data_IF_065281230525
#
_entry.id   IF_065281230525
#
_cell.length_a   1.000
_cell.length_b   1.000
_cell.length_c   1.000
_cell.angle_alpha   90.00
_cell.angle_beta   90.00
_cell.angle_gamma   90.00
#
_symmetry.space_group_name_H-M   'P 1'
#
loop_
_entity.id
_entity.type
_entity.pdbx_description
1 polymer ?
#
# COMPACT_ATOMS: atom_id res chain seq x y z
N UNK A 1 -56.43 -15.72 -49.55
CA UNK A 1 -55.01 -16.31 -49.47
C UNK A 1 -54.23 -16.54 -48.00
N UNK A 2 -54.22 -17.50 -47.09
CA UNK A 2 -53.46 -17.31 -46.14
C UNK A 2 -52.25 -17.94 -46.35
N UNK A 3 -51.11 -16.72 -46.09
CA UNK A 3 -49.28 -17.66 -45.96
C UNK A 3 -49.59 -18.65 -45.17
N UNK A 4 -49.09 -20.15 -45.53
CA UNK A 4 -48.96 -21.54 -44.88
C UNK A 4 -47.46 -21.00 -43.97
N UNK A 5 -47.80 -20.71 -42.83
CA UNK A 5 -46.93 -20.55 -41.21
C UNK A 5 -46.08 -21.87 -41.61
N UNK A 6 -44.57 -22.01 -42.17
CA UNK A 6 -44.06 -23.02 -42.22
C UNK A 6 -43.83 -23.08 -40.51
N UNK A 7 -44.31 -24.83 -39.78
CA UNK A 7 -43.56 -25.11 -38.62
C UNK A 7 -42.29 -24.66 -38.90
N UNK A 8 -41.66 -24.22 -38.15
CA UNK A 8 -39.94 -24.27 -37.82
C UNK A 8 -39.75 -25.19 -36.60
N UNK A 9 -39.12 -26.19 -36.82
CA UNK A 9 -39.10 -27.44 -36.12
C UNK A 9 -38.27 -27.19 -34.86
N UNK A 10 -38.93 -27.30 -33.59
CA UNK A 10 -38.72 -26.98 -32.36
C UNK A 10 -36.99 -27.11 -32.28
N UNK A 11 -36.59 -28.42 -32.88
CA UNK A 11 -34.76 -28.99 -32.97
C UNK A 11 -34.31 -27.84 -32.82
N UNK A 12 -34.13 -27.04 -34.68
CA UNK A 12 -33.63 -26.18 -35.13
C UNK A 12 -33.51 -24.83 -33.94
N UNK A 13 -34.92 -24.59 -33.67
CA UNK A 13 -34.71 -23.04 -32.34
C UNK A 13 -34.35 -23.46 -31.62
N UNK A 14 -34.20 -24.55 -31.07
CA UNK A 14 -32.99 -25.25 -29.68
C UNK A 14 -31.80 -25.04 -29.83
N UNK A 15 -31.02 -25.23 -31.04
CA UNK A 15 -29.90 -25.35 -31.72
C UNK A 15 -29.53 -23.83 -31.74
N UNK A 16 -30.08 -23.51 -32.36
CA UNK A 16 -29.87 -21.77 -32.53
C UNK A 16 -30.01 -20.93 -31.09
N UNK A 17 -30.69 -20.91 -30.06
CA UNK A 17 -30.19 -20.81 -28.66
C UNK A 17 -28.94 -21.28 -28.34
N UNK A 18 -29.07 -22.78 -28.39
CA UNK A 18 -27.33 -23.08 -27.73
C UNK A 18 -26.18 -22.30 -28.39
N UNK A 19 -26.21 -22.12 -29.77
CA UNK A 19 -25.18 -21.97 -30.65
C UNK A 19 -24.84 -20.56 -30.30
N UNK A 20 -26.20 -19.25 -29.94
CA UNK A 20 -25.88 -17.99 -29.46
C UNK A 20 -25.94 -17.64 -28.17
N UNK A 21 -26.06 -18.89 -27.16
CA UNK A 21 -25.80 -18.75 -26.09
C UNK A 21 -23.96 -19.28 -25.99
N UNK A 22 -23.40 -19.77 -26.39
CA UNK A 22 -22.32 -20.62 -26.70
C UNK A 22 -20.98 -18.96 -27.28
N UNK A 23 -21.91 -18.62 -28.54
CA UNK A 23 -20.67 -17.27 -28.63
C UNK A 23 -21.42 -16.13 -28.20
N UNK A 24 -22.21 -15.79 -27.09
CA UNK A 24 -22.03 -14.86 -25.97
C UNK A 24 -20.73 -15.14 -24.79
N UNK A 25 -21.13 -16.60 -24.69
CA UNK A 25 -20.23 -16.61 -23.65
C UNK A 25 -18.71 -17.00 -23.78
N UNK A 26 -18.22 -17.68 -24.71
CA UNK A 26 -17.00 -17.30 -25.48
C UNK A 26 -16.66 -15.72 -25.76
N UNK A 27 -17.67 -14.90 -26.15
CA UNK A 27 -17.31 -13.17 -26.52
C UNK A 27 -17.21 -12.61 -24.82
N UNK A 28 -18.13 -13.55 -23.96
CA UNK A 28 -17.67 -12.96 -22.59
C UNK A 28 -16.77 -13.26 -21.71
N UNK A 29 -16.30 -14.42 -22.27
CA UNK A 29 -14.84 -15.04 -21.45
C UNK A 29 -13.38 -14.19 -22.23
N UNK A 30 -13.95 -14.44 -23.68
CA UNK A 30 -12.72 -13.16 -24.49
C UNK A 30 -12.53 -12.07 -23.61
N UNK A 31 -13.65 -11.11 -23.88
CA UNK A 31 -13.53 -9.60 -23.01
C UNK A 31 -12.98 -9.76 -21.75
N UNK A 32 -13.42 -10.51 -20.71
CA UNK A 32 -12.92 -10.83 -19.30
C UNK A 32 -11.19 -10.96 -19.77
N UNK A 33 -11.05 -12.08 -19.93
CA UNK A 33 -9.69 -12.30 -20.57
C UNK A 33 -8.80 -10.86 -21.12
N UNK A 34 -9.35 -10.13 -21.35
CA UNK A 34 -8.78 -9.01 -22.76
C UNK A 34 -8.55 -8.01 -21.02
N UNK A 35 -9.53 -7.28 -20.47
CA UNK A 35 -9.56 -6.87 -19.58
C UNK A 35 -9.15 -7.19 -17.64
N UNK A 36 -8.42 -8.16 -17.74
CA UNK A 36 -7.87 -8.25 -17.27
C UNK A 36 -6.60 -9.04 -16.78
N UNK A 37 -5.97 -9.23 -18.83
CA UNK A 37 -4.62 -9.43 -19.25
C UNK A 37 -3.80 -8.26 -18.25
N UNK A 38 -3.97 -6.97 -18.48
CA UNK A 38 -2.53 -5.94 -18.01
C UNK A 38 -2.35 -6.36 -16.45
N UNK A 39 -3.24 -7.07 -15.71
CA UNK A 39 -2.80 -7.37 -13.86
C UNK A 39 -2.29 -9.22 -14.26
N UNK A 40 -2.31 -9.65 -14.79
CA UNK A 40 -1.70 -10.97 -15.05
C UNK A 40 -0.88 -10.93 -15.84
N UNK A 41 0.57 -10.74 -15.51
CA UNK A 41 1.41 -10.90 -16.35
C UNK A 41 2.50 -11.35 -14.71
N UNK A 42 3.91 -12.18 -15.62
CA UNK A 42 5.01 -12.39 -14.61
C UNK A 42 5.90 -11.92 -14.08
N UNK A 43 6.27 -12.36 -12.75
CA UNK A 43 7.19 -11.25 -11.87
C UNK A 43 7.95 -10.79 -12.41
N UNK A 44 8.46 -9.38 -12.54
CA UNK A 44 9.64 -8.69 -13.90
C UNK A 44 11.02 -9.13 -12.94
N UNK A 45 10.72 -8.69 -11.56
CA UNK A 45 11.74 -8.35 -10.80
C UNK A 45 12.61 -9.96 -10.48
N UNK A 46 13.80 -9.43 -10.23
CA UNK A 46 14.80 -10.69 -10.01
C UNK A 46 15.58 -10.80 -8.91
N UNK A 47 15.37 -9.76 -7.70
CA UNK A 47 16.46 -9.94 -6.65
C UNK A 47 15.33 -10.34 -5.24
N UNK A 48 16.52 -10.76 -4.30
CA UNK A 48 15.73 -11.42 -3.29
C UNK A 48 14.16 -11.01 -2.45
N UNK A 49 13.53 -9.87 -3.11
CA UNK A 49 12.73 -9.14 -2.32
C UNK A 49 11.76 -9.20 -3.76
N UNK A 50 12.13 -9.62 -5.02
CA UNK A 50 11.21 -9.46 -6.50
C UNK A 50 9.66 -10.27 -5.76
N UNK A 51 9.44 -10.62 -4.90
CA UNK A 51 8.07 -11.77 -3.99
C UNK A 51 7.74 -10.73 -3.86
N UNK A 52 8.26 -9.86 -2.77
CA UNK A 52 7.29 -8.64 -1.99
C UNK A 52 7.23 -7.62 -3.05
N UNK A 53 7.86 -7.30 -4.24
CA UNK A 53 7.71 -6.20 -4.99
C UNK A 53 6.79 -6.30 -6.12
N UNK A 54 6.51 -7.63 -6.33
CA UNK A 54 5.32 -7.73 -7.55
C UNK A 54 4.44 -7.29 -7.42
N UNK A 55 3.95 -7.01 -5.65
CA UNK A 55 2.59 -6.34 -5.57
C UNK A 55 2.28 -5.23 -6.54
N UNK A 56 3.20 -4.27 -5.92
CA UNK A 56 3.41 -3.02 -6.66
C UNK A 56 3.30 -2.66 -8.23
N UNK A 57 3.37 -3.96 -9.34
CA UNK A 57 3.25 -3.66 -10.46
C UNK A 57 1.96 -4.57 -10.68
N UNK A 58 1.36 -5.31 -10.08
CA UNK A 58 -0.37 -5.89 -9.86
C UNK A 58 -0.93 -5.00 -9.88
N UNK A 59 -0.59 -3.54 -8.76
CA UNK A 59 -1.56 -2.85 -8.33
C UNK A 59 -1.54 -1.65 -9.36
N UNK A 60 -0.50 -1.54 -10.24
CA UNK A 60 -0.81 -0.22 -10.94
C UNK A 60 -1.84 0.27 -11.77
N UNK A 61 -2.38 1.35 -11.83
CA UNK A 61 -3.17 2.09 -12.84
C UNK A 61 -2.99 1.90 -14.53
N UNK A 62 -3.23 0.88 -14.83
CA UNK A 62 -3.33 0.59 -16.23
C UNK A 62 -4.51 1.59 -17.07
N UNK A 63 -5.40 2.08 -16.81
CA UNK A 63 -6.37 2.52 -17.43
C UNK A 63 -7.03 3.93 -16.77
N UNK A 64 -7.86 4.52 -17.64
CA UNK A 64 -8.81 5.70 -17.70
C UNK A 64 -8.42 6.60 -16.94
N UNK A 65 -7.83 6.62 -15.55
CA UNK A 65 -7.29 7.53 -14.98
C UNK A 65 -6.75 9.13 -15.33
N UNK A 66 -6.89 10.21 -14.99
CA UNK A 66 -6.40 11.17 -15.90
C UNK A 66 -5.11 11.14 -16.05
N UNK A 67 -4.16 10.92 -15.11
CA UNK A 67 -3.33 9.90 -15.39
C UNK A 67 -3.12 8.38 -15.29
N UNK A 68 -2.18 8.27 -15.94
CA UNK A 68 -2.08 6.51 -15.23
C UNK A 68 -0.34 6.09 -14.72
N UNK A 69 -0.66 5.51 -14.63
CA UNK A 69 0.81 4.45 -13.79
C UNK A 69 0.55 4.89 -12.23
N UNK A 70 -0.27 4.96 -11.82
CA UNK A 70 -0.35 5.00 -10.02
C UNK A 70 -0.38 3.99 -9.25
N UNK A 71 -0.81 3.79 -8.33
CA UNK A 71 -0.83 2.70 -7.17
C UNK A 71 -2.41 3.02 -6.75
N UNK A 72 -2.82 2.00 -6.59
CA UNK A 72 -4.47 1.51 -5.88
C UNK A 72 -3.92 1.86 -4.28
N UNK A 73 -4.84 2.70 -3.69
CA UNK A 73 -4.60 2.48 -1.83
C UNK A 73 -4.51 1.10 -1.55
N UNK A 74 -5.83 0.28 -2.34
CA UNK A 74 -5.68 -1.11 -1.39
C UNK A 74 -6.63 -1.79 -2.51
N UNK A 75 -7.81 -2.81 -2.07
CA UNK A 75 -8.36 -3.27 -3.26
C UNK A 75 -10.10 -2.54 -3.68
N UNK A 76 -9.75 -1.63 -3.38
CA UNK A 76 -10.62 -0.67 -3.65
C UNK A 76 -10.78 0.37 -4.96
N UNK A 77 -9.68 0.08 -5.75
CA UNK A 77 -9.07 0.89 -6.84
C UNK A 77 -9.08 2.41 -6.86
N UNK A 78 -8.96 3.06 -5.74
CA UNK A 78 -8.71 4.32 -5.42
C UNK A 78 -7.44 4.91 -5.51
N UNK A 79 -7.29 6.04 -6.10
CA UNK A 79 -5.92 6.34 -5.57
C UNK A 79 -5.94 8.00 -4.88
N UNK A 80 -5.16 7.66 -4.06
CA UNK A 80 -4.34 8.88 -2.90
C UNK A 80 -3.28 9.18 -2.98
N UNK A 81 -2.85 10.32 -3.72
CA UNK A 81 -2.07 11.04 -3.64
C UNK A 81 -0.80 10.87 -2.16
N UNK A 82 -1.17 11.37 -1.28
CA UNK A 82 -0.64 11.06 -0.13
C UNK A 82 -0.03 9.96 0.13
N UNK A 83 -1.39 8.69 -0.19
CA UNK A 83 -0.59 7.76 0.32
C UNK A 83 0.05 7.11 -0.98
N UNK A 84 0.05 7.11 -1.88
CA UNK A 84 1.01 6.64 -3.12
C UNK A 84 2.39 7.41 -2.08
N UNK A 85 2.37 8.56 -2.17
CA UNK A 85 3.58 8.95 -2.29
C UNK A 85 4.27 8.70 -0.76
N UNK A 86 3.50 8.34 0.37
CA UNK A 86 4.13 7.82 1.72
C UNK A 86 4.98 6.38 1.49
N UNK A 87 4.01 5.29 0.33
CA UNK A 87 4.70 4.48 0.21
C UNK A 87 5.84 4.63 -0.71
N UNK A 88 6.05 5.34 -1.77
CA UNK A 88 6.97 5.57 -2.52
C UNK A 88 7.99 6.29 -1.79
N UNK A 89 8.17 7.01 -0.52
CA UNK A 89 8.89 7.12 0.19
C UNK A 89 9.53 6.13 1.05
N UNK A 90 8.41 5.18 1.34
CA UNK A 90 9.13 3.90 1.88
C UNK A 90 10.10 2.90 1.00
N UNK A 91 9.83 2.97 -0.10
CA UNK A 91 10.53 2.17 -0.88
C UNK A 91 12.00 2.95 -1.20
N UNK A 92 11.90 3.79 -1.41
CA UNK A 92 12.90 5.53 -1.79
C UNK A 92 13.99 5.19 -0.72
N UNK A 93 13.65 4.94 0.63
CA UNK A 93 14.10 4.59 1.99
C UNK A 93 15.09 3.53 1.56
N UNK A 94 14.29 1.97 0.89
CA UNK A 94 14.51 0.88 1.05
C UNK A 94 15.85 0.75 0.01
N UNK A 95 15.81 1.42 -1.06
CA UNK A 95 16.80 1.57 -1.99
C UNK A 95 17.74 2.22 -1.26
N UNK A 96 17.95 3.35 -0.31
CA UNK A 96 18.77 3.89 -0.40
C UNK A 96 19.92 2.98 1.23
N UNK A 97 18.65 2.35 1.56
CA UNK A 97 19.24 1.25 2.74
C UNK A 97 19.99 0.11 2.24
N UNK A 98 19.55 -0.25 0.90
CA UNK A 98 20.15 -1.89 0.70
C UNK A 98 21.37 -1.45 -0.40
N UNK A 99 22.42 -2.81 -0.30
CA UNK A 99 23.36 -2.46 -0.54
C UNK A 99 23.85 -3.45 -1.93
N UNK A 100 22.62 -4.29 -1.90
CA UNK A 100 22.31 -5.76 -3.35
C UNK A 100 21.83 -4.64 -4.57
N UNK A 101 22.80 -4.35 -5.97
CA UNK A 101 22.54 -3.85 -7.17
C UNK A 101 21.60 -4.64 -7.56
N UNK A 102 21.05 -5.42 -7.69
CA UNK A 102 19.67 -6.16 -7.79
C UNK A 102 18.73 -5.66 -7.72
N UNK A 103 18.55 -5.57 -5.92
CA UNK A 103 17.53 -5.06 -5.03
C UNK A 103 17.03 -3.42 -5.23
N UNK A 104 18.35 -2.80 -5.31
CA UNK A 104 18.46 -1.28 -5.76
C UNK A 104 17.81 -1.26 -7.13
N UNK A 105 17.95 -1.97 -8.46
CA UNK A 105 17.29 -2.09 -9.61
C UNK A 105 16.08 -2.22 -9.59
N UNK A 106 15.55 -2.62 -9.07
CA UNK A 106 14.17 -3.78 -8.65
C UNK A 106 13.54 -2.47 -8.19
N UNK A 107 13.68 -1.77 -7.00
CA UNK A 107 13.29 -0.96 -6.43
C UNK A 107 13.16 0.46 -7.48
N UNK A 108 13.47 1.13 -8.14
CA UNK A 108 14.23 1.68 -8.92
C UNK A 108 12.80 1.52 -10.00
N UNK A 109 12.73 0.33 -10.62
CA UNK A 109 11.89 -0.27 -11.57
C UNK A 109 10.38 0.01 -11.19
N UNK A 110 10.43 -0.51 -9.97
CA UNK A 110 8.89 -0.05 -9.17
C UNK A 110 8.72 1.41 -9.06
N UNK A 111 9.75 2.01 -8.92
CA UNK A 111 9.34 3.42 -8.11
C UNK A 111 8.85 4.18 -9.65
N UNK A 112 9.53 3.85 -10.78
CA UNK A 112 9.44 4.61 -11.72
C UNK A 112 8.24 5.25 -12.60
N UNK A 113 7.41 4.68 -13.09
CA UNK A 113 5.63 5.13 -13.08
C UNK A 113 5.20 5.93 -11.99
N UNK A 114 4.76 5.22 -10.85
CA UNK A 114 3.94 6.08 -10.09
C UNK A 114 4.75 7.21 -9.62
N UNK A 115 6.29 7.80 -9.34
CA UNK A 115 6.70 8.75 -8.98
C UNK A 115 6.13 9.56 -10.71
N UNK A 116 6.44 9.12 -11.60
CA UNK A 116 5.60 9.83 -12.41
C UNK A 116 4.05 10.42 -12.89
N UNK A 117 3.56 9.62 -12.44
CA UNK A 117 2.03 9.66 -12.20
C UNK A 117 1.77 10.71 -10.87
N UNK A 118 2.42 10.64 -9.36
CA UNK A 118 2.40 11.46 -8.64
C UNK A 118 3.06 12.97 -8.92
N UNK A 119 3.69 13.19 -9.99
CA UNK A 119 4.87 14.06 -10.51
C UNK A 119 3.25 15.47 -11.14
N UNK A 120 2.44 13.96 -12.36
CA UNK A 120 2.00 14.96 -13.00
C UNK A 120 0.43 14.98 -12.33
N UNK A 121 0.12 14.22 -10.89
CA UNK A 121 -1.20 14.42 -10.20
C UNK A 121 -0.78 16.06 -9.24
N UNK A 122 0.07 16.46 -8.45
CA UNK A 122 0.87 17.30 -7.93
C UNK A 122 1.04 18.80 -9.38
N UNK A 123 1.71 18.77 -10.44
CA UNK A 123 1.29 19.63 -11.20
C UNK A 123 0.20 20.23 -11.79
N UNK A 124 -1.00 19.10 -11.88
CA UNK A 124 -2.21 19.43 -12.59
C UNK A 124 -3.30 19.08 -11.15
N UNK A 125 -2.72 19.51 -9.92
CA UNK A 125 -3.72 19.59 -8.83
C UNK A 125 -4.32 19.06 -8.10
N UNK A 126 -4.27 17.46 -8.49
CA UNK A 126 -4.66 16.06 -8.24
C UNK A 126 -4.83 16.11 -6.70
N UNK A 127 -5.50 15.17 -6.08
CA UNK A 127 -5.43 14.57 -4.71
C UNK A 127 -5.95 13.53 -4.58
N UNK A 128 -6.71 12.98 -5.16
CA UNK A 128 -7.60 11.79 -5.33
C UNK A 128 -8.40 11.40 -6.79
N UNK A 129 -8.12 10.13 -7.07
CA UNK A 129 -9.03 10.01 -7.98
C UNK A 129 -10.18 8.47 -7.52
N UNK A 130 -11.37 8.51 -7.94
CA UNK A 130 -12.63 8.05 -8.11
C UNK A 130 -12.68 8.25 -6.00
N UNK A 131 -14.42 7.57 -6.46
CA UNK A 131 -15.39 8.27 -5.06
C UNK A 131 -15.92 6.66 -4.21
N UNK A 132 -16.58 6.63 -3.37
CA UNK A 132 -17.17 6.02 -2.63
C UNK A 132 -17.97 4.57 -3.38
N UNK A 133 -18.57 5.31 -4.41
CA UNK A 133 -19.35 4.05 -5.19
C UNK A 133 -18.66 2.90 -5.29
N UNK A 134 -17.14 3.13 -5.73
CA UNK A 134 -16.36 1.96 -6.03
C UNK A 134 -16.64 0.52 -5.14
N UNK A 135 -17.07 0.85 -3.75
CA UNK A 135 -15.71 0.25 -2.82
C UNK A 135 -16.71 -1.22 -2.74
N UNK A 136 -16.16 -1.99 -2.26
CA UNK A 136 -16.85 -3.18 -2.15
C UNK A 136 -17.15 -4.36 -3.93
N UNK A 137 -16.96 -3.44 -4.94
CA UNK A 137 -17.51 -4.18 -6.34
C UNK A 137 -16.44 -4.97 -6.52
N UNK A 138 -17.18 -6.21 -6.52
CA UNK A 138 -16.64 -7.12 -7.77
C UNK A 138 -16.13 -7.13 -8.86
N UNK A 139 -15.79 -5.95 -9.55
CA UNK A 139 -15.08 -6.21 -11.30
C UNK A 139 -14.12 -5.74 -11.53
N UNK A 140 -13.43 -6.02 -11.94
CA UNK A 140 -11.74 -5.75 -12.95
C UNK A 140 -11.64 -4.27 -13.07
N UNK A 141 -10.80 -3.44 -12.64
CA UNK A 141 -10.62 -2.18 -12.69
C UNK A 141 -11.10 -1.50 -14.26
N UNK A 142 -10.79 -2.30 -15.22
CA UNK A 142 -11.28 -1.56 -16.77
C UNK A 142 -12.67 -1.78 -16.83
N UNK A 143 -13.71 -2.76 -16.33
CA UNK A 143 -14.89 -2.72 -15.79
C UNK A 143 -15.68 -1.90 -15.01
N UNK A 144 -14.95 -1.73 -14.09
CA UNK A 144 -14.83 -0.78 -12.38
C UNK A 144 -15.30 0.88 -12.83
N UNK A 145 -14.11 0.97 -14.12
CA UNK A 145 -14.17 2.07 -14.53
C UNK A 145 -15.34 3.07 -15.46
N UNK A 146 -16.05 1.50 -16.19
CA UNK A 146 -16.71 1.47 -17.56
C UNK A 146 -18.43 1.76 -16.57
N UNK A 147 -18.68 0.75 -15.46
CA UNK A 147 -19.65 0.67 -14.56
C UNK A 147 -20.37 2.20 -13.72
N UNK A 148 -18.61 2.55 -13.13
CA UNK A 148 -18.64 3.72 -12.45
C UNK A 148 -17.91 5.04 -12.98
N UNK A 149 -18.26 6.19 -13.12
CA UNK A 149 -17.73 6.96 -13.90
C UNK A 149 -16.71 7.69 -12.57
N UNK A 150 -15.24 7.91 -13.08
CA UNK A 150 -14.23 8.24 -12.07
C UNK A 150 -14.47 9.39 -11.62
N UNK A 151 -14.70 10.24 -10.93
CA UNK A 151 -14.42 11.07 -10.40
C UNK A 151 -12.79 11.68 -9.52
N UNK A 152 -12.38 13.13 -10.49
CA UNK A 152 -11.20 13.69 -10.19
C UNK A 152 -10.93 14.58 -8.97
N UNK A 153 -10.78 14.90 -8.08
CA UNK A 153 -10.48 15.38 -7.26
C UNK A 153 -9.51 16.57 -6.64
N UNK A 154 -9.56 17.68 -6.67
CA UNK A 154 -9.11 18.78 -6.53
C UNK A 154 -8.09 19.18 -5.27
N UNK A 155 -6.86 19.16 -5.19
CA UNK A 155 -6.22 20.16 -3.88
C UNK A 155 -6.86 21.56 -3.59
N UNK A 156 -7.23 21.29 -2.55
CA UNK A 156 -7.68 22.95 -1.80
C UNK A 156 -6.62 23.88 -1.91
N UNK A 157 -6.75 25.37 -1.73
CA UNK A 157 -5.65 26.16 -2.54
C UNK A 157 -4.51 26.35 -1.12
N UNK A 158 -4.30 25.75 -0.09
CA UNK A 158 -3.36 25.80 0.56
C UNK A 158 -3.22 24.03 1.20
N UNK A 159 -3.58 22.95 0.23
CA UNK A 159 -3.21 21.74 0.39
C UNK A 159 -2.12 21.29 0.13
N UNK A 160 -1.39 19.89 -0.02
CA UNK A 160 -0.87 19.52 -0.99
C UNK A 160 0.82 19.35 -0.05
N UNK A 161 0.76 20.01 1.19
CA UNK A 161 2.11 20.27 1.96
C UNK A 161 2.67 18.57 1.86
N UNK A 162 1.95 17.66 3.12
CA UNK A 162 2.41 16.63 3.19
C UNK A 162 2.82 15.88 2.21
N UNK A 163 2.01 15.89 1.25
CA UNK A 163 2.20 15.07 -0.17
C UNK A 163 3.79 14.89 -1.14
N UNK A 164 4.14 16.70 -0.81
CA UNK A 164 4.74 17.73 -1.51
C UNK A 164 6.17 17.27 -0.54
N UNK A 165 6.05 17.16 0.76
CA UNK A 165 7.74 16.99 1.44
C UNK A 165 7.75 15.39 1.35
N UNK A 166 6.65 14.60 1.24
CA UNK A 166 7.17 12.81 1.17
C UNK A 166 7.95 12.99 -0.17
N UNK A 167 7.46 13.39 -1.71
CA UNK A 167 7.69 13.60 -2.99
C UNK A 167 9.67 13.61 -2.29
N UNK A 168 9.65 15.27 -1.42
CA UNK A 168 11.09 15.82 -1.56
C UNK A 168 12.53 14.69 -1.13
N UNK A 169 11.71 14.30 -0.22
CA UNK A 169 12.24 12.90 0.82
C UNK A 169 12.99 11.97 -0.20
N UNK A 170 11.68 11.72 -0.88
CA UNK A 170 11.44 10.31 -1.83
C UNK A 170 12.80 10.67 -2.91
N UNK A 171 12.79 11.95 -4.04
CA UNK A 171 13.88 12.74 -4.70
C UNK A 171 15.05 12.36 -3.71
N UNK A 172 15.07 13.03 -2.56
CA UNK A 172 16.79 12.97 -1.89
C UNK A 172 17.09 11.61 -1.75
N UNK A 173 16.47 10.63 -1.04
CA UNK A 173 16.56 9.44 -1.24
C UNK A 173 17.71 8.91 -2.57
N UNK A 174 16.80 9.03 -3.85
CA UNK A 174 17.02 8.62 -5.24
C UNK A 174 17.97 9.43 -5.70
N UNK A 175 18.40 10.27 -5.00
CA UNK A 175 19.75 11.51 -5.52
C UNK A 175 19.08 12.79 -6.23
N UNK A 176 17.95 12.77 -7.00
CA UNK A 176 17.47 13.69 -7.54
C UNK A 176 17.23 15.11 -7.39
N UNK A 177 18.43 15.87 -6.49
CA UNK A 177 18.44 16.91 -5.65
C UNK A 177 17.32 17.83 -6.56
N UNK A 178 17.63 18.22 -7.40
CA UNK A 178 16.64 19.30 -8.39
C UNK A 178 15.13 19.24 -8.00
N UNK A 179 14.55 17.54 -8.19
CA UNK A 179 13.15 18.04 -8.09
C UNK A 179 12.71 17.47 -6.60
N UNK A 180 14.21 17.52 -5.79
CA UNK A 180 13.74 17.42 -4.24
C UNK A 180 13.86 18.86 -3.53
N UNK A 181 14.72 19.06 -4.24
CA UNK A 181 14.21 21.03 -4.36
C UNK A 181 12.94 21.82 -4.41
N UNK A 182 12.21 21.49 -5.83
CA UNK A 182 10.85 22.08 -6.01
C UNK A 182 10.27 21.46 -5.18
N UNK A 183 9.58 20.49 -4.84
CA UNK A 183 8.97 19.72 -3.77
C UNK A 183 8.95 20.53 -2.60
N UNK A 184 10.58 20.67 -2.32
CA UNK A 184 10.57 21.48 -0.91
C UNK A 184 9.87 22.94 -0.83
N UNK A 185 10.08 23.60 -2.30
CA UNK A 185 9.77 24.71 -2.30
C UNK A 185 8.18 25.17 -2.04
N UNK A 186 7.86 23.73 -2.76
CA UNK A 186 5.78 23.79 -2.66
C UNK A 186 5.74 23.22 -2.01
N UNK A 187 6.69 22.63 -0.68
CA UNK A 187 5.96 22.11 0.41
C UNK A 187 5.74 23.94 1.51
N UNK A 188 6.88 24.53 0.82
CA UNK A 188 6.93 26.10 1.25
C UNK A 188 6.02 27.05 1.44
N UNK A 189 5.19 26.74 0.05
CA UNK A 189 4.16 27.72 -0.44
C UNK A 189 2.56 27.29 -0.21
N UNK A 190 2.58 25.99 0.41
CA UNK A 190 0.76 25.42 1.09
C UNK A 190 1.08 25.31 2.75
N UNK A 191 -0.16 25.62 3.15
CA UNK A 191 -0.46 25.85 4.93
C UNK A 191 -0.80 24.25 5.06
N UNK A 192 -1.15 23.81 4.45
CA UNK A 192 -2.34 21.94 4.96
C UNK A 192 -1.80 21.40 4.24
N UNK A 193 -2.06 20.03 5.46
CA UNK A 193 -1.79 18.70 4.65
C UNK A 193 -2.83 18.62 3.49
N UNK A 194 -3.00 17.64 3.12
CA UNK A 194 -4.02 17.30 1.64
C UNK A 194 -4.92 16.00 2.56
N UNK A 195 -6.24 16.65 2.56
CA UNK A 195 -7.60 16.12 2.87
C UNK A 195 -7.81 15.04 1.87
N UNK A 196 -7.77 14.32 2.14
CA UNK A 196 -8.62 13.09 1.24
C UNK A 196 -10.04 13.22 0.97
N UNK A 197 -10.98 13.25 0.26
CA UNK A 197 -12.19 13.34 0.44
C UNK A 197 -13.06 11.78 1.04
N UNK A 198 -14.06 12.44 1.36
CA UNK A 198 -14.58 11.12 2.29
C UNK A 198 -14.79 9.72 1.74
N UNK A 199 -13.77 8.73 2.54
CA UNK A 199 -13.74 7.41 1.87
C UNK A 199 -14.39 6.80 3.11
N UNK A 200 -15.71 6.17 2.50
CA UNK A 200 -16.15 4.96 3.50
C UNK A 200 -15.91 4.92 5.04
N UNK A 201 -15.37 4.10 5.91
CA UNK A 201 -15.72 3.94 7.28
C UNK A 201 -14.68 4.86 7.99
N UNK A 202 -13.50 5.16 7.05
CA UNK A 202 -12.50 5.41 7.45
C UNK A 202 -11.86 7.15 7.52
N UNK A 203 -13.17 7.45 6.96
CA UNK A 203 -13.49 9.02 6.97
C UNK A 203 -12.59 9.72 6.00
N UNK A 204 -12.17 11.27 6.37
CA UNK A 204 -11.15 11.44 5.41
C UNK A 204 -10.19 11.25 6.23
N UNK A 205 -9.05 10.52 4.57
CA UNK A 205 -7.52 10.60 5.19
C UNK A 205 -7.21 11.96 5.08
N UNK A 206 -6.03 12.36 6.23
CA UNK A 206 -5.30 13.02 6.42
C UNK A 206 -3.60 12.88 7.31
N UNK A 207 -2.58 13.75 6.96
CA UNK A 207 -1.77 13.08 7.67
C UNK A 207 -2.16 14.07 8.94
N UNK A 208 -1.63 13.94 10.61
CA UNK A 208 -2.27 14.60 11.59
C UNK A 208 -0.75 15.51 11.36
N UNK A 209 -0.80 16.59 12.11
CA UNK A 209 -0.69 18.04 12.11
C UNK A 209 0.65 17.29 12.73
N UNK A 210 1.00 16.44 13.69
CA UNK A 210 2.26 16.12 14.47
C UNK A 210 2.98 15.18 13.54
N UNK A 211 2.51 14.40 12.56
CA UNK A 211 3.23 13.83 11.24
C UNK A 211 3.51 14.87 10.20
N UNK A 212 2.85 16.02 10.07
CA UNK A 212 3.51 16.93 9.03
C UNK A 212 4.67 17.43 9.65
N UNK A 213 4.40 18.37 11.02
CA UNK A 213 5.52 18.73 11.74
C UNK A 213 6.68 17.77 11.73
N UNK A 214 6.71 16.79 11.85
CA UNK A 214 7.89 16.03 11.70
C UNK A 214 8.49 15.72 10.60
N UNK A 215 8.04 15.57 9.59
CA UNK A 215 8.06 15.14 8.20
C UNK A 215 9.26 17.17 8.12
N UNK A 216 8.48 18.03 8.59
CA UNK A 216 9.06 19.20 8.60
C UNK A 216 10.67 19.54 8.86
N UNK A 217 10.49 19.73 10.50
CA UNK A 217 11.48 20.49 11.50
C UNK A 217 12.75 18.98 11.96
N UNK A 218 12.46 17.75 12.00
CA UNK A 218 13.10 16.79 12.47
C UNK A 218 13.75 17.15 13.94
N UNK A 219 13.37 18.11 14.47
CA UNK A 219 13.46 18.76 15.96
C UNK A 219 12.04 19.03 16.86
N UNK A 220 11.41 18.40 18.03
CA UNK A 220 10.67 18.61 18.69
C UNK A 220 9.15 18.25 18.73
N UNK A 221 9.37 16.70 18.82
CA UNK A 221 8.16 15.51 19.41
C UNK A 221 7.96 15.62 20.76
N UNK A 222 6.57 16.23 21.41
CA UNK A 222 6.71 16.53 22.95
C UNK A 222 6.76 14.74 23.36
N UNK A 223 7.10 14.61 24.67
CA UNK A 223 7.14 13.51 25.17
C UNK A 223 6.14 12.89 25.51
N UNK A 224 4.24 13.71 25.99
CA UNK A 224 3.50 12.71 25.94
C UNK A 224 3.11 11.95 24.94
N UNK A 225 3.57 12.31 23.40
CA UNK A 225 3.37 11.77 22.26
C UNK A 225 3.63 10.35 22.05
N UNK A 226 4.92 9.99 22.62
CA UNK A 226 5.47 9.04 22.64
C UNK A 226 4.87 7.34 22.91
N UNK A 227 3.79 7.70 23.14
CA UNK A 227 2.62 6.31 23.54
C UNK A 227 2.00 6.57 21.56
N UNK A 228 2.39 5.29 21.07
CA UNK A 228 1.84 5.47 19.71
C UNK A 228 2.98 5.41 18.55
N UNK A 229 4.37 5.70 18.71
CA UNK A 229 5.41 6.29 18.08
C UNK A 229 5.72 4.90 17.92
N UNK A 230 5.42 3.67 17.70
CA UNK A 230 6.07 2.30 17.22
C UNK A 230 5.46 2.05 15.44
N UNK A 231 5.78 1.53 14.99
CA UNK A 231 5.89 1.47 13.59
C UNK A 231 7.07 2.37 13.09
N UNK A 232 7.61 2.39 11.75
CA UNK A 232 7.74 3.23 11.17
C UNK A 232 7.73 4.22 10.38
N UNK A 233 7.00 4.96 11.92
CA UNK A 233 6.51 6.73 11.06
C UNK A 233 7.35 7.45 10.97
N UNK A 234 6.52 8.45 10.02
CA UNK A 234 7.45 9.44 9.20
C UNK A 234 8.46 10.28 10.67
N UNK A 235 7.44 10.51 11.64
CA UNK A 235 8.04 11.12 12.83
C UNK A 235 8.76 10.33 14.02
N UNK A 236 8.65 8.96 13.76
CA UNK A 236 9.61 8.31 14.06
C UNK A 236 11.72 8.12 13.36
N UNK A 237 11.03 7.57 12.07
CA UNK A 237 12.31 7.49 11.12
C UNK A 237 12.92 9.14 11.34
N UNK A 238 12.47 10.48 10.85
CA UNK A 238 12.72 11.50 11.40
C UNK A 238 13.75 11.95 12.71
N UNK A 239 13.11 11.70 14.06
CA UNK A 239 13.83 11.45 15.48
C UNK A 239 15.27 10.53 15.39
N UNK A 240 15.00 9.57 14.74
CA UNK A 240 16.78 8.67 14.17
C UNK A 240 17.21 9.06 13.83
N UNK A 241 17.02 10.38 12.50
CA UNK A 241 18.23 11.08 11.67
C UNK A 241 18.33 11.98 12.59
N UNK A 242 17.91 13.08 13.70
CA UNK A 242 18.09 13.51 14.64
C UNK A 242 19.07 13.01 15.50
N UNK A 243 19.26 11.68 15.80
CA UNK A 243 20.21 11.06 16.96
C UNK A 243 19.42 10.99 18.31
N UNK A 244 18.19 11.20 18.38
CA UNK A 244 17.07 11.04 19.43
C UNK A 244 17.52 9.36 19.65
N UNK A 245 18.84 8.88 20.36
CA UNK A 245 18.68 7.81 20.23
C UNK A 245 17.69 7.00 21.51
N UNK A 246 17.71 7.81 22.25
CA UNK A 246 17.31 7.55 23.71
C UNK A 246 15.16 7.72 23.88
N UNK A 247 14.92 8.14 23.00
CA UNK A 247 13.77 8.46 22.63
C UNK A 247 13.12 7.18 21.84
N UNK A 248 13.96 6.84 20.79
CA UNK A 248 13.53 5.56 20.15
C UNK A 248 13.51 4.20 21.07
N UNK A 249 15.17 4.19 21.73
CA UNK A 249 15.24 3.05 22.56
C UNK A 249 13.79 3.12 23.72
N UNK A 250 13.50 4.21 24.34
CA UNK A 250 12.31 4.17 24.95
C UNK A 250 11.22 3.77 24.46
N UNK A 251 10.62 3.82 23.11
CA UNK A 251 9.77 3.27 22.39
C UNK A 251 10.19 1.33 21.98
N UNK A 252 10.82 1.24 21.88
CA UNK A 252 11.66 -0.27 21.67
C UNK A 252 11.43 -1.09 22.93
N UNK A 253 11.92 -0.57 24.05
CA UNK A 253 11.41 -1.15 25.43
C UNK A 253 9.94 -1.04 25.61
N UNK A 254 9.24 0.07 25.28
CA UNK A 254 8.04 0.18 25.79
C UNK A 254 7.31 -1.36 24.78
N UNK A 255 7.53 -1.49 23.63
CA UNK A 255 6.81 -2.46 23.11
C UNK A 255 7.46 -3.89 23.02
N UNK A 256 9.11 -4.20 24.14
CA UNK A 256 9.34 -5.60 24.23
C UNK A 256 8.51 -6.19 25.64
N UNK A 257 7.78 -4.90 26.10
CA UNK A 257 7.55 -4.80 27.64
C UNK A 257 5.96 -5.13 27.26
N UNK A 258 5.35 -4.93 26.48
CA UNK A 258 4.08 -4.67 26.31
C UNK A 258 3.84 -5.69 24.80
N UNK A 259 4.74 -6.49 24.30
CA UNK A 259 4.21 -6.93 22.76
C UNK A 259 3.93 -8.74 23.49
N UNK A 260 3.06 -9.34 23.37
CA UNK A 260 2.87 -10.20 23.38
C UNK A 260 2.41 -11.49 22.00
N UNK A 261 2.64 -12.78 22.18
CA UNK A 261 2.24 -13.51 21.41
C UNK A 261 0.59 -13.57 20.74
N UNK A 262 -0.30 -12.60 21.40
CA UNK A 262 -1.48 -12.39 20.92
C UNK A 262 -1.67 -11.21 20.16
N UNK A 263 -0.40 -10.41 19.77
CA UNK A 263 -0.30 -9.18 18.99
C UNK A 263 -0.58 -7.58 19.91
N UNK A 264 -1.34 -7.43 20.84
CA UNK A 264 -1.03 -6.45 21.62
C UNK A 264 0.32 -5.61 21.69
N UNK A 265 0.55 -4.64 21.47
CA UNK A 265 0.07 -3.47 21.28
C UNK A 265 -0.76 -3.39 20.01
N UNK A 266 -1.00 -4.15 19.41
CA UNK A 266 -1.18 -3.99 17.54
C UNK A 266 -2.43 -4.56 17.56
N UNK A 267 -3.15 -4.53 18.32
CA UNK A 267 -4.59 -5.25 18.22
C UNK A 267 -5.54 -4.19 17.59
N UNK A 268 -5.18 -3.57 16.28
CA UNK A 268 -6.13 -3.03 15.48
C UNK A 268 -5.69 -3.15 14.29
N UNK A 269 -6.57 -2.26 13.00
CA UNK A 269 -6.70 -2.47 12.05
C UNK A 269 -5.11 -1.95 11.47
N UNK A 270 -4.52 -2.68 10.65
CA UNK A 270 -3.17 -1.85 10.01
C UNK A 270 -2.22 -2.26 11.12
N UNK A 271 -2.17 -3.08 12.37
CA UNK A 271 -1.35 -3.23 13.24
C UNK A 271 -0.28 -4.24 12.42
N UNK A 272 -0.15 -4.85 11.64
CA UNK A 272 1.14 -5.60 11.19
C UNK A 272 1.68 -4.90 10.26
N UNK A 273 1.47 -3.78 10.43
CA UNK A 273 2.23 -2.91 9.31
C UNK A 273 2.96 -1.74 10.14
N UNK A 274 2.33 -1.63 11.27
CA UNK A 274 3.57 -1.14 12.48
C UNK A 274 4.14 -2.12 13.55
N UNK A 275 3.83 -3.74 13.24
CA UNK A 275 4.95 -4.84 13.73
C UNK A 275 6.10 -4.68 12.60
N UNK A 276 5.78 -4.50 11.23
CA UNK A 276 6.89 -4.24 10.43
C UNK A 276 7.47 -3.37 10.36
N UNK A 277 7.24 -2.10 10.70
CA UNK A 277 7.46 -0.88 10.96
C UNK A 277 8.50 -0.69 11.95
N UNK A 278 7.58 -1.37 12.96
CA UNK A 278 8.62 -1.04 14.32
C UNK A 278 9.79 -2.34 14.21
N UNK A 279 10.00 -3.26 13.29
CA UNK A 279 11.24 -3.66 12.57
C UNK A 279 12.33 -2.65 12.12
N UNK A 280 11.11 -2.11 11.43
CA UNK A 280 12.05 -1.09 10.76
C UNK A 280 12.85 0.04 11.36
N UNK A 281 12.27 0.66 12.24
CA UNK A 281 12.42 1.55 13.36
C UNK A 281 13.45 0.84 14.56
N UNK A 282 13.78 -0.58 14.47
CA UNK A 282 14.54 -1.09 15.38
C UNK A 282 15.98 -1.14 14.04
N UNK A 283 16.13 -2.01 13.18
CA UNK A 283 16.99 -2.03 12.22
C UNK A 283 17.43 -0.93 12.12
N UNK A 284 17.21 0.27 11.74
CA UNK A 284 17.51 1.34 11.20
C UNK A 284 18.52 1.66 12.64
N UNK A 285 18.04 1.78 13.89
CA UNK A 285 18.60 2.16 15.29
C UNK A 285 19.85 1.48 15.28
N UNK A 286 19.41 -0.14 14.89
CA UNK A 286 20.87 -1.05 15.24
C UNK A 286 21.87 -0.46 14.72
N UNK A 287 21.49 -0.09 13.36
CA UNK A 287 22.58 0.12 12.52
C UNK A 287 23.00 1.55 12.54
N UNK A 288 22.54 2.85 13.38
CA UNK A 288 22.91 3.90 13.53
C UNK A 288 23.89 4.13 14.52
N UNK A 289 23.75 3.04 16.09
CA UNK A 289 24.05 3.09 17.19
C UNK A 289 24.80 2.27 17.12
N UNK A 290 25.03 0.82 16.62
CA UNK A 290 25.41 -0.12 16.67
C UNK A 290 24.76 -1.34 18.09
N UNK A 291 23.89 -0.78 18.75
CA UNK A 291 22.99 -1.43 19.48
C UNK A 291 22.30 -2.65 18.95
N UNK A 292 22.05 -4.01 19.42
CA UNK A 292 21.71 -5.41 19.43
C UNK A 292 20.96 -5.49 19.84
N UNK A 293 20.55 -4.67 21.11
CA UNK A 293 20.18 -5.12 22.53
C UNK A 293 18.47 -5.48 22.18
N UNK A 294 17.93 -4.79 20.92
CA UNK A 294 16.59 -4.73 20.83
C UNK A 294 16.55 -5.75 19.43
N UNK A 295 17.32 -6.67 19.10
CA UNK A 295 17.40 -7.03 18.19
C UNK A 295 16.40 -8.59 18.29
N UNK A 296 15.95 -9.39 19.54
CA UNK A 296 15.25 -9.81 19.68
C UNK A 296 13.73 -9.77 19.89
N UNK A 297 13.60 -8.52 19.98
CA UNK A 297 12.25 -8.43 19.76
C UNK A 297 11.74 -8.07 18.05
N UNK A 298 12.72 -8.04 17.00
CA UNK A 298 12.53 -7.53 15.95
C UNK A 298 12.70 -9.44 15.20
N UNK A 299 13.56 -9.79 15.81
CA UNK A 299 13.28 -11.52 15.71
C UNK A 299 11.85 -12.11 16.20
N UNK A 300 11.10 -11.65 17.28
CA UNK A 300 9.98 -12.13 17.59
C UNK A 300 8.51 -11.46 16.58
N UNK A 301 8.89 -10.28 16.46
CA UNK A 301 8.05 -9.78 15.57
C UNK A 301 7.68 -10.28 14.72
N UNK A 302 9.18 -10.58 13.60
CA UNK A 302 8.69 -10.87 12.71
C UNK A 302 8.36 -12.77 12.60
N UNK A 303 8.81 -13.18 13.34
CA UNK A 303 7.82 -14.56 13.24
C UNK A 303 6.27 -14.68 13.72
N UNK A 304 6.06 -13.12 14.91
CA UNK A 304 4.62 -13.28 14.63
C UNK A 304 4.31 -13.27 13.38
N UNK A 305 4.77 -12.18 11.95
CA UNK A 305 4.14 -12.19 11.28
C UNK A 305 3.97 -13.29 10.39
N UNK A 306 4.71 -14.04 10.54
CA UNK A 306 5.08 -15.54 9.78
C UNK A 306 4.27 -16.67 10.72
N UNK A 307 3.08 -16.75 11.41
CA UNK A 307 2.36 -16.99 11.98
C UNK A 307 3.08 -18.17 13.44
N UNK A 308 4.08 -17.73 14.02
CA UNK A 308 4.23 -17.92 15.58
C UNK A 308 3.30 -16.91 16.45
N UNK A 309 2.31 -16.88 16.12
CA UNK A 309 1.41 -16.02 16.96
C UNK A 309 0.17 -17.09 17.71
N UNK A 310 -0.39 -16.56 18.56
CA UNK A 310 -1.72 -17.49 19.40
C UNK A 310 -2.72 -17.60 18.30
N UNK A 311 -2.53 -17.17 16.89
CA UNK A 311 -3.67 -17.42 15.78
C UNK A 311 -3.02 -18.35 14.78
N UNK A 312 -1.71 -18.91 15.00
CA UNK A 312 -1.33 -20.00 14.27
C UNK A 312 -1.60 -19.33 12.67
N UNK A 313 -1.35 -18.13 12.54
CA UNK A 313 -1.58 -17.34 11.32
C UNK A 313 -0.17 -16.65 10.66
N UNK A 314 0.05 -17.40 9.53
CA UNK A 314 0.74 -16.61 8.83
C UNK A 314 0.57 -15.32 7.78
N UNK A 315 0.61 -14.33 8.40
CA UNK A 315 -0.01 -12.66 7.86
C UNK A 315 0.49 -12.62 6.46
N UNK A 316 1.40 -12.87 5.81
CA UNK A 316 2.04 -13.08 4.86
C UNK A 316 0.99 -13.94 3.75
N UNK A 317 0.60 -14.84 3.75
CA UNK A 317 0.36 -15.92 3.42
C UNK A 317 -1.55 -16.21 3.30
N UNK A 318 -2.21 -15.42 3.89
CA UNK A 318 -3.55 -15.30 3.92
C UNK A 318 -4.27 -14.89 2.78
N UNK A 319 -4.79 -15.30 2.03
CA UNK A 319 -6.04 -15.07 0.44
C UNK A 319 -6.68 -13.63 0.77
N UNK A 320 -6.73 -12.50 0.84
CA UNK A 320 -7.66 -11.84 1.00
C UNK A 320 -9.16 -12.36 0.79
N UNK A 321 -10.06 -11.80 1.53
CA UNK A 321 -11.19 -11.95 1.24
C UNK A 321 -11.89 -10.98 0.70
N UNK A 322 -11.61 -9.87 -0.17
CA UNK A 322 -12.33 -8.97 -0.65
C UNK A 322 -12.16 -9.06 -2.33
N UNK A 323 -12.62 -7.63 -2.76
CA UNK A 323 -13.39 -7.46 -4.30
C UNK A 323 -11.81 -7.78 -5.31
N UNK A 324 -10.52 -7.60 -4.29
CA UNK A 324 -9.28 -7.43 -4.77
C UNK A 324 -8.56 -9.00 -5.34
N UNK A 325 -9.68 -9.83 -5.76
CA UNK A 325 -10.04 -11.59 -6.37
C UNK A 325 -9.81 -11.19 -7.91
N UNK A 326 -9.46 -10.17 -8.28
CA UNK A 326 -9.14 -9.64 -9.84
C UNK A 326 -7.52 -9.06 -9.69
N UNK A 327 -6.82 -8.62 -8.51
CA UNK A 327 -5.48 -8.83 -9.14
C UNK A 327 -5.25 -10.05 -8.96
N UNK A 328 -3.96 -10.24 -9.32
CA UNK A 328 -2.93 -11.37 -8.79
C UNK A 328 -1.80 -11.11 -7.85
N UNK A 329 -1.80 -9.11 -7.58
CA UNK A 329 -1.71 -9.22 -6.25
C UNK A 329 -2.03 -9.36 -4.93
N UNK A 330 -3.29 -9.92 -5.04
CA UNK A 330 -3.74 -10.56 -3.71
C UNK A 330 -4.45 -11.91 -3.75
N UNK A 331 -3.27 -12.81 -4.85
CA UNK A 331 -3.12 -13.97 -4.72
C UNK A 331 -1.84 -14.42 -4.14
N UNK A 332 -1.10 -12.82 -4.11
CA UNK A 332 0.47 -13.23 -3.58
C UNK A 332 0.39 -13.87 -2.11
N UNK A 333 0.76 -15.06 -1.87
CA UNK A 333 1.25 -15.62 -0.92
C UNK A 333 2.48 -14.93 0.22
N UNK A 334 2.91 -13.44 -0.28
CA UNK A 334 3.87 -12.22 0.16
C UNK A 334 3.19 -11.40 0.48
N UNK A 335 2.38 -10.76 0.23
CA UNK A 335 1.33 -9.62 0.82
C UNK A 335 0.99 -9.50 2.32
N UNK A 336 1.79 -8.74 2.90
CA UNK A 336 1.18 -8.60 4.25
C UNK A 336 -0.45 -7.89 4.35
N UNK A 337 -1.08 -8.53 4.98
CA UNK A 337 -1.93 -7.89 5.55
C UNK A 337 -2.54 -7.22 6.79
N UNK A 338 -3.55 -6.46 6.51
CA UNK A 338 -3.46 -5.27 8.45
C UNK A 338 -3.54 -6.11 9.47
N UNK A 339 -3.73 -7.48 9.40
CA UNK A 339 -4.20 -8.14 10.32
C UNK A 339 -4.99 -8.23 11.80
N UNK A 340 -4.88 -8.45 13.06
CA UNK A 340 -5.60 -8.12 13.53
C UNK A 340 -6.59 -7.08 14.31
N UNK A 341 -7.94 -7.23 14.32
CA UNK A 341 -8.58 -5.97 14.94
C UNK A 341 -8.84 -6.20 16.75
N UNK A 342 -9.45 -5.13 17.37
CA UNK A 342 -9.45 -4.57 18.76
C UNK A 342 -10.39 -6.24 19.02
N UNK A 343 -11.12 -6.39 18.02
CA UNK A 343 -12.12 -7.51 18.68
C UNK A 343 -11.27 -8.88 18.96
N UNK A 344 -10.24 -9.28 18.05
CA UNK A 344 -9.41 -10.29 18.02
C UNK A 344 -9.99 -11.43 16.80
N UNK A 345 -11.02 -10.73 15.70
CA UNK A 345 -11.74 -11.57 14.91
C UNK A 345 -11.17 -11.93 13.83
N UNK A 346 -10.22 -13.53 13.78
CA UNK A 346 -10.16 -13.87 12.39
C UNK A 346 -11.19 -13.96 11.65
N UNK A 347 -12.61 -14.22 11.91
CA UNK A 347 -13.91 -14.95 11.45
C UNK A 347 -14.01 -14.01 10.22
N UNK A 348 -14.02 -14.85 8.92
CA UNK A 348 -14.11 -13.86 7.80
C UNK A 348 -15.67 -13.46 7.56
N UNK A 349 -16.45 -13.65 8.29
CA UNK A 349 -17.93 -12.98 7.98
C UNK A 349 -18.85 -11.94 7.92
N UNK A 350 -18.40 -11.39 8.54
CA UNK A 350 -18.87 -9.52 8.98
C UNK A 350 -18.25 -8.32 8.29
N UNK A 351 -16.98 -8.76 8.62
CA UNK A 351 -15.74 -7.40 7.47
C UNK A 351 -14.41 -7.81 7.54
N UNK A 352 -14.42 -8.52 6.56
CA UNK A 352 -13.01 -9.65 6.20
C UNK A 352 -11.83 -8.45 5.54
N UNK A 353 -12.03 -7.44 5.03
CA UNK A 353 -11.49 -6.58 4.72
C UNK A 353 -10.59 -5.85 5.69
N UNK A 354 -11.12 -5.27 6.91
CA UNK A 354 -10.34 -4.82 8.00
C UNK A 354 -9.17 -5.82 8.85
N UNK A 355 -8.85 -7.32 8.32
CA UNK A 355 -8.12 -8.27 8.65
C UNK A 355 -7.23 -8.16 7.53
N UNK A 356 -8.15 -8.51 6.12
CA UNK A 356 -6.76 -9.05 5.07
C UNK A 356 -6.73 -8.26 3.81
N UNK A 357 -7.20 -7.13 4.33
CA UNK A 357 -6.96 -5.96 3.26
C UNK A 357 -5.53 -5.78 3.21
N UNK A 358 -4.92 -5.53 1.94
CA UNK A 358 -3.77 -4.96 1.96
C UNK A 358 -3.26 -3.37 1.40
N UNK A 359 -2.89 -2.96 2.29
CA UNK A 359 -2.79 -1.49 1.78
C UNK A 359 -1.19 -0.89 0.98
N UNK A 360 -1.25 -0.37 0.07
CA UNK A 360 -0.09 0.02 -0.70
C UNK A 360 1.14 0.37 0.36
N UNK A 361 0.73 1.53 1.07
CA UNK A 361 1.90 2.04 2.02
C UNK A 361 2.71 0.68 3.08
N UNK A 362 1.28 0.40 3.33
CA UNK A 362 1.47 -0.88 4.59
C UNK A 362 2.77 -2.21 3.82
N UNK A 363 2.38 -2.53 2.48
CA UNK A 363 3.34 -2.85 1.54
C UNK A 363 4.85 -2.83 1.36
N UNK A 364 4.47 -1.42 1.16
CA UNK A 364 5.85 -0.61 1.16
C UNK A 364 6.69 -0.31 2.28
N UNK A 365 6.29 -0.52 3.65
CA UNK A 365 6.81 -0.49 5.11
C UNK A 365 7.35 -2.14 5.12
N UNK A 366 6.68 -3.31 4.41
CA UNK A 366 7.37 -4.47 4.71
C UNK A 366 8.82 -4.61 3.62
N UNK A 367 8.42 -4.42 2.32
CA UNK A 367 9.44 -4.33 1.46
C UNK A 367 10.56 -3.71 2.16
N UNK A 368 10.50 -2.35 2.96
CA UNK A 368 11.60 -1.93 3.92
C UNK A 368 12.17 -2.85 4.90
N UNK A 369 10.93 -3.29 5.62
CA UNK A 369 11.65 -4.03 6.64
C UNK A 369 12.63 -5.87 6.17
N UNK A 370 11.99 -6.25 4.56
CA UNK A 370 12.80 -7.03 4.09
C UNK A 370 13.94 -6.48 3.13
N UNK A 371 14.25 -5.86 2.90
CA UNK A 371 15.60 -5.21 2.60
C UNK A 371 16.32 -4.74 4.09
N UNK A 372 15.90 -4.40 5.00
CA UNK A 372 16.77 -4.18 6.28
C UNK A 372 17.22 -5.59 6.89
N UNK A 373 16.17 -6.38 6.88
CA UNK A 373 16.56 -7.73 7.68
C UNK A 373 17.28 -8.60 6.44
N UNK A 374 17.16 -7.94 5.00
CA UNK A 374 18.75 -8.77 4.39
C UNK A 374 19.82 -8.71 4.57
N UNK A 375 20.06 -6.80 4.95
CA UNK A 375 21.22 -6.18 5.05
C UNK A 375 22.03 -5.97 6.32
N UNK A 376 21.40 -6.57 7.88
CA UNK A 376 21.41 -6.14 8.83
C UNK A 376 20.83 -7.50 9.52
N UNK A 377 21.07 -8.50 9.06
CA UNK A 377 20.48 -9.31 9.77
C UNK A 377 20.34 -9.87 11.23
N UNK A 378 19.54 -10.99 12.50
CA UNK A 378 19.22 -10.76 13.21
C UNK A 378 19.51 -12.31 13.89
N UNK A 379 21.05 -12.21 14.82
CA UNK A 379 21.02 -13.55 15.04
C UNK A 379 20.66 -15.00 15.50
#
# INVERSE_FOLDING_TARGET
MHPSRKKVSKTQVHWGVWILLLVCFLGFALFRMITIAPYIHDNPYTSKQADVLAFFSYNESVHSDPIQGCWYDSGDYIIFAPRDALAAWYLSLAYAESTDTHTRQDLLDVLQSPLACLDQMMQSGYKQFRDQQSHGIQLSPVLHEQEFPQTAYQLGAQEGRDTALLLALTYENLGERDKASIYRQFAQEHATQTYSERCCEEGNLAFSDNRLYALERLNGVNEHEYEGLWGAQPIAIAALVEQEFAKIAGVLTYVQENFTSSGQPFDYVGGNYDIAGTIVLERLYAKKTGDQQFAPLSKHLYAYLLGYNDYGTDFTNIKPHHACTFFRACDLETALVNGVDDRKVVSPMDKPWQVTEVQTYGQAIFVLTRVLLSEYPID
#
